data_IF_375573937598
#
_entry.id   IF_375573937598
#
_cell.length_a   1.000
_cell.length_b   1.000
_cell.length_c   1.000
_cell.angle_alpha   90.00
_cell.angle_beta   90.00
_cell.angle_gamma   90.00
#
_symmetry.space_group_name_H-M   'P 1'
#
loop_
_entity.id
_entity.type
_entity.pdbx_description
1 polymer ?
#
# COMPACT_ATOMS: atom_id res chain seq x y z
N UNK A 1 -17.89 1.57 -35.12
CA UNK A 1 -17.81 2.49 -36.56
C UNK A 1 -16.19 3.04 -35.71
N UNK A 2 -15.30 3.02 -36.44
CA UNK A 2 -14.03 3.88 -36.63
C UNK A 2 -13.32 3.57 -35.02
N UNK A 3 -12.37 2.19 -35.36
CA UNK A 3 -11.05 2.57 -34.44
C UNK A 3 -10.05 3.63 -34.92
N UNK A 4 -9.97 4.75 -33.97
CA UNK A 4 -9.30 5.86 -34.72
C UNK A 4 -7.52 5.33 -34.53
N UNK A 5 -7.05 5.23 -35.26
CA UNK A 5 -5.58 5.01 -35.30
C UNK A 5 -5.09 6.53 -34.51
N UNK A 6 -4.04 6.15 -33.35
CA UNK A 6 -3.24 6.95 -32.47
C UNK A 6 -2.54 7.56 -33.58
N UNK A 7 -2.04 8.67 -33.98
CA UNK A 7 -1.34 9.46 -35.10
C UNK A 7 -0.25 9.71 -34.15
N UNK A 8 0.33 8.64 -34.37
CA UNK A 8 2.06 9.23 -33.52
C UNK A 8 2.36 10.51 -34.17
N UNK A 9 2.40 12.07 -33.37
CA UNK A 9 3.31 12.69 -33.17
C UNK A 9 4.26 13.09 -32.50
N UNK A 10 5.54 12.75 -32.27
CA UNK A 10 6.62 12.67 -30.93
C UNK A 10 5.78 13.54 -29.27
N UNK A 11 5.01 13.48 -28.58
CA UNK A 11 3.98 13.90 -27.85
C UNK A 11 3.49 13.36 -26.55
N UNK A 12 3.42 13.85 -25.40
CA UNK A 12 2.98 13.29 -24.65
C UNK A 12 2.08 12.47 -24.19
N UNK A 13 1.95 11.34 -23.92
CA UNK A 13 0.55 10.51 -23.75
C UNK A 13 -0.70 11.40 -23.16
N UNK A 14 -1.78 11.33 -23.50
CA UNK A 14 -2.87 11.77 -23.15
C UNK A 14 -4.03 10.48 -22.62
N UNK A 15 -4.45 11.01 -21.24
CA UNK A 15 -5.29 10.49 -20.82
C UNK A 15 -6.59 10.50 -21.76
N UNK A 16 -7.31 9.20 -21.84
CA UNK A 16 -8.67 9.26 -22.05
C UNK A 16 -9.86 10.13 -21.64
N UNK A 17 -10.54 10.95 -22.67
CA UNK A 17 -12.04 11.13 -21.90
C UNK A 17 -12.65 10.27 -20.50
N UNK A 18 -13.15 10.99 -19.62
CA UNK A 18 -13.61 10.05 -19.00
C UNK A 18 -13.39 9.19 -18.44
N UNK A 19 -11.63 8.74 -18.32
CA UNK A 19 -11.26 7.69 -17.84
C UNK A 19 -10.09 8.58 -16.19
N UNK A 20 -10.35 8.06 -15.10
CA UNK A 20 -9.67 8.27 -13.79
C UNK A 20 -7.89 8.13 -14.33
N UNK A 21 -7.56 9.40 -13.86
CA UNK A 21 -5.85 9.47 -14.03
C UNK A 21 -5.28 9.46 -12.44
N UNK A 22 -4.43 9.27 -12.05
CA UNK A 22 -3.70 9.55 -11.02
C UNK A 22 -2.83 10.19 -11.03
N UNK A 23 -2.86 11.71 -10.59
CA UNK A 23 -2.22 13.27 -11.17
C UNK A 23 -0.91 13.34 -10.42
N UNK A 24 -1.57 12.62 -8.98
CA UNK A 24 -0.29 12.73 -7.65
C UNK A 24 0.19 11.84 -6.65
N UNK A 25 1.35 12.02 -6.07
CA UNK A 25 1.29 11.31 -5.25
C UNK A 25 2.04 11.84 -4.30
N UNK A 26 1.86 11.11 -3.33
CA UNK A 26 3.02 11.51 -1.61
C UNK A 26 3.22 10.43 -0.82
N UNK A 27 3.75 10.51 -0.16
CA UNK A 27 4.38 9.88 0.94
C UNK A 27 4.59 10.44 2.17
N UNK A 28 4.44 9.95 3.44
CA UNK A 28 5.01 10.08 4.76
C UNK A 28 5.20 9.38 6.26
N UNK A 29 6.56 9.33 6.93
CA UNK A 29 6.82 8.37 7.85
C UNK A 29 7.18 8.96 9.03
N UNK A 30 6.76 8.33 10.34
CA UNK A 30 7.46 8.73 11.62
C UNK A 30 8.41 8.96 12.11
N UNK A 31 9.21 9.92 12.60
CA UNK A 31 10.57 10.05 12.87
C UNK A 31 11.43 9.06 13.33
N UNK A 32 10.96 8.00 13.55
CA UNK A 32 12.02 7.07 13.97
C UNK A 32 12.46 5.90 12.82
N UNK A 33 13.29 5.72 12.43
CA UNK A 33 14.12 4.77 11.53
C UNK A 33 14.49 3.73 12.12
N UNK A 34 14.17 2.18 11.97
CA UNK A 34 15.19 1.30 12.58
C UNK A 34 15.61 0.17 11.17
N UNK A 35 16.86 0.39 11.31
CA UNK A 35 17.49 -0.79 10.42
C UNK A 35 17.55 -1.92 10.81
N UNK A 36 17.56 -2.75 9.61
CA UNK A 36 16.38 -4.34 9.97
C UNK A 36 18.16 -5.07 10.68
N UNK A 37 19.49 -4.36 11.10
CA UNK A 37 20.25 -5.25 11.29
C UNK A 37 20.06 -5.36 12.51
N UNK A 38 19.17 -3.68 13.38
CA UNK A 38 19.47 -3.61 14.58
C UNK A 38 18.49 -4.02 15.28
N UNK A 39 16.98 -4.48 14.53
CA UNK A 39 15.91 -4.64 14.77
C UNK A 39 16.01 -5.85 15.74
N UNK A 40 16.58 -6.81 15.87
CA UNK A 40 16.57 -8.11 16.90
C UNK A 40 16.70 -7.81 18.50
N UNK A 41 18.02 -6.82 18.42
CA UNK A 41 18.74 -6.38 19.79
C UNK A 41 17.84 -5.55 20.20
N UNK A 42 16.65 -4.44 19.53
CA UNK A 42 16.04 -3.80 20.13
C UNK A 42 14.57 -3.96 20.74
N UNK A 43 14.09 -4.94 19.56
CA UNK A 43 12.89 -5.70 19.88
C UNK A 43 12.73 -6.54 21.17
N UNK A 44 14.15 -7.56 21.66
CA UNK A 44 14.22 -8.45 22.63
C UNK A 44 14.54 -7.44 23.87
N UNK A 45 15.44 -6.12 23.67
CA UNK A 45 15.46 -5.33 24.72
C UNK A 45 13.90 -4.44 25.28
N UNK A 46 13.90 -4.11 24.55
CA UNK A 46 12.03 -3.42 24.23
C UNK A 46 11.00 -4.29 24.98
N UNK A 47 10.86 -5.54 24.60
CA UNK A 47 10.26 -6.18 25.33
C UNK A 47 10.65 -7.17 26.41
N UNK A 48 11.75 -6.91 26.86
CA UNK A 48 12.06 -7.38 27.98
C UNK A 48 12.37 -9.16 27.88
N UNK A 49 12.35 -9.32 26.68
CA UNK A 49 12.37 -11.28 26.91
C UNK A 49 13.71 -11.52 26.16
N UNK A 50 14.24 -12.53 26.95
CA UNK A 50 15.37 -13.44 26.49
C UNK A 50 15.68 -14.76 25.96
N UNK A 51 14.65 -14.88 25.12
CA UNK A 51 14.18 -16.65 24.86
C UNK A 51 15.23 -16.81 23.77
N UNK A 52 16.22 -17.29 23.50
CA UNK A 52 17.21 -17.83 22.44
C UNK A 52 16.81 -18.31 21.12
N UNK A 53 15.94 -19.21 21.34
CA UNK A 53 15.29 -19.37 20.37
C UNK A 53 14.39 -18.45 19.25
N UNK A 54 13.44 -17.96 19.82
CA UNK A 54 12.87 -16.97 19.57
C UNK A 54 13.46 -15.92 19.07
N UNK A 55 15.04 -15.53 19.28
CA UNK A 55 15.86 -14.37 19.04
C UNK A 55 16.59 -15.06 17.87
N UNK A 56 17.17 -16.00 17.66
CA UNK A 56 17.34 -16.70 16.96
C UNK A 56 16.48 -16.92 15.08
N UNK A 57 15.38 -17.16 15.83
CA UNK A 57 14.41 -17.39 14.46
C UNK A 57 14.21 -15.87 13.71
N UNK A 58 13.73 -14.97 14.69
CA UNK A 58 14.03 -13.21 14.43
C UNK A 58 15.21 -13.15 13.47
N UNK A 59 16.25 -13.45 13.80
CA UNK A 59 17.54 -12.96 13.23
C UNK A 59 17.30 -13.56 11.83
N UNK A 60 17.09 -14.92 11.82
CA UNK A 60 16.70 -15.60 10.35
C UNK A 60 15.82 -15.23 9.85
N UNK A 61 14.62 -14.75 10.65
CA UNK A 61 13.99 -14.23 9.17
C UNK A 61 14.04 -12.30 8.92
N UNK A 62 15.07 -12.30 9.98
CA UNK A 62 15.24 -10.59 9.07
C UNK A 62 16.46 -10.89 7.94
N UNK A 63 16.98 -11.89 8.16
CA UNK A 63 17.96 -12.06 7.08
C UNK A 63 17.27 -12.48 5.75
N UNK A 64 16.52 -12.96 5.99
CA UNK A 64 15.55 -13.01 4.29
C UNK A 64 14.36 -12.80 3.92
N UNK A 65 13.82 -11.39 5.21
CA UNK A 65 12.79 -10.82 4.48
C UNK A 65 13.30 -9.33 3.63
N UNK A 66 14.43 -9.68 3.08
CA UNK A 66 14.95 -8.72 2.71
C UNK A 66 15.60 -7.22 2.96
N UNK A 67 14.36 -6.50 3.72
CA UNK A 67 13.77 -5.67 4.36
C UNK A 67 15.45 -4.82 4.93
N UNK A 68 15.67 -3.57 4.41
CA UNK A 68 16.77 -3.03 5.22
C UNK A 68 16.88 -1.81 6.33
N UNK A 69 15.48 -0.76 5.94
CA UNK A 69 15.17 -0.22 6.78
C UNK A 69 13.49 -0.09 7.30
N UNK A 70 12.90 0.18 8.08
CA UNK A 70 11.52 0.79 8.01
C UNK A 70 11.42 1.79 9.40
N UNK A 71 10.54 2.25 9.16
CA UNK A 71 10.13 3.49 9.87
C UNK A 71 8.77 3.14 10.95
N UNK A 72 9.03 3.58 11.99
CA UNK A 72 8.02 2.83 13.36
C UNK A 72 8.19 4.34 13.85
N UNK A 73 5.98 3.93 14.26
CA UNK A 73 6.27 4.90 15.53
C UNK A 73 6.64 4.36 17.10
N UNK A 74 6.50 3.26 17.18
CA UNK A 74 6.95 2.60 18.49
C UNK A 74 8.11 3.00 18.77
N UNK A 75 8.50 3.66 20.05
CA UNK A 75 9.84 4.32 20.85
C UNK A 75 9.84 3.73 22.18
N UNK A 76 11.04 4.13 22.92
CA UNK A 76 11.52 3.91 24.18
C UNK A 76 10.51 4.70 25.12
N UNK A 77 10.78 6.00 24.87
CA UNK A 77 9.40 6.95 24.86
C UNK A 77 7.96 6.58 25.56
N UNK A 78 7.52 5.64 24.23
CA UNK A 78 6.08 5.13 24.53
C UNK A 78 6.35 4.11 25.64
N UNK A 79 7.25 3.09 25.21
CA UNK A 79 6.99 1.89 26.52
C UNK A 79 7.53 2.35 27.80
N UNK A 80 8.20 3.55 27.84
CA UNK A 80 8.03 3.88 29.17
C UNK A 80 6.69 4.67 29.60
N UNK A 81 6.09 5.41 28.66
CA UNK A 81 4.97 5.75 29.19
C UNK A 81 3.92 4.69 29.33
N UNK A 82 3.84 3.60 28.66
CA UNK A 82 2.87 2.52 28.68
C UNK A 82 3.50 1.34 28.55
N UNK A 83 4.36 0.97 29.82
CA UNK A 83 5.03 -0.25 30.12
C UNK A 83 4.45 -1.91 29.87
N UNK A 84 2.51 -1.53 29.70
CA UNK A 84 1.84 -2.68 30.04
C UNK A 84 1.87 -3.58 28.28
N UNK A 85 2.01 -2.56 27.18
CA UNK A 85 2.07 -2.49 25.73
C UNK A 85 3.46 -3.38 25.36
N UNK A 86 4.58 -3.88 26.20
CA UNK A 86 5.30 -4.59 26.27
C UNK A 86 5.13 -6.15 27.46
N UNK A 87 3.86 -6.69 27.45
CA UNK A 87 3.46 -7.26 29.00
C UNK A 87 2.57 -8.05 27.87
N UNK A 88 2.49 -9.86 27.85
CA UNK A 88 1.48 -10.31 27.26
C UNK A 88 0.45 -10.12 28.06
N UNK A 89 -1.15 -10.89 27.32
CA UNK A 89 -2.36 -11.02 28.36
C UNK A 89 -2.90 -9.73 29.09
N UNK A 90 -2.39 -8.49 29.12
CA UNK A 90 -2.86 -7.15 29.16
C UNK A 90 -3.96 -6.62 28.19
N UNK A 91 -4.88 -5.68 28.94
CA UNK A 91 -6.17 -5.44 27.76
C UNK A 91 -4.97 -3.87 27.99
N UNK A 92 -4.69 -3.99 26.68
CA UNK A 92 -4.12 -2.37 26.20
C UNK A 92 -4.62 -1.65 24.44
N UNK A 93 -5.55 -2.39 24.29
CA UNK A 93 -6.53 -1.48 23.41
C UNK A 93 -6.87 -0.12 23.32
N UNK A 94 -7.07 0.34 24.37
CA UNK A 94 -7.07 1.80 24.70
C UNK A 94 -6.15 2.45 24.36
N UNK A 95 -4.45 2.10 25.09
CA UNK A 95 -3.48 3.15 25.16
C UNK A 95 -2.80 2.90 23.75
N UNK A 96 -3.28 1.47 22.91
CA UNK A 96 -2.56 1.31 21.67
C UNK A 96 -3.76 2.45 20.56
N UNK A 97 -4.81 2.59 20.68
CA UNK A 97 -6.25 3.33 20.16
C UNK A 97 -5.51 4.78 20.34
N UNK A 98 -5.29 5.51 21.87
CA UNK A 98 -5.00 6.62 21.53
C UNK A 98 -3.30 7.11 21.01
N UNK A 99 -2.48 6.18 21.12
CA UNK A 99 -1.60 6.39 19.85
C UNK A 99 -1.78 6.20 18.48
N UNK A 100 -1.97 5.37 18.35
CA UNK A 100 -1.90 5.03 16.73
C UNK A 100 -3.18 5.88 16.04
N UNK A 101 -4.69 6.49 16.42
CA UNK A 101 -5.51 7.38 15.90
C UNK A 101 -4.51 8.62 15.92
N UNK A 102 -3.31 9.57 16.86
CA UNK A 102 -2.87 10.35 16.59
C UNK A 102 -1.97 10.04 15.47
N UNK A 103 -1.23 9.37 15.43
CA UNK A 103 0.03 8.72 14.87
C UNK A 103 -0.47 8.34 12.77
N UNK A 104 -1.25 8.04 13.08
CA UNK A 104 -2.21 7.71 11.52
C UNK A 104 -3.12 8.93 10.83
N UNK A 105 -3.45 9.68 11.88
CA UNK A 105 -3.91 10.91 11.74
C UNK A 105 -3.01 11.78 10.88
N UNK A 106 -1.99 11.96 11.89
CA UNK A 106 -0.68 12.87 11.52
C UNK A 106 0.36 12.18 10.33
N UNK A 107 0.64 11.02 10.16
CA UNK A 107 1.23 10.66 8.24
C UNK A 107 0.07 10.93 7.82
N UNK A 108 -1.04 10.55 7.77
CA UNK A 108 -1.89 11.04 6.16
C UNK A 108 -1.81 12.47 5.85
N UNK A 109 -2.05 13.12 7.33
CA UNK A 109 -1.83 14.69 6.90
C UNK A 109 -0.98 15.08 6.04
N UNK A 110 0.33 14.45 6.20
CA UNK A 110 2.07 14.74 6.00
C UNK A 110 2.09 14.31 4.89
N UNK A 111 1.73 13.21 4.37
CA UNK A 111 1.43 12.31 3.42
C UNK A 111 1.09 13.27 2.01
N UNK A 112 -1.19 13.46 2.39
CA UNK A 112 -1.36 14.32 1.65
C UNK A 112 -1.01 15.87 1.51
N UNK A 113 -0.31 16.40 2.63
CA UNK A 113 0.25 18.02 1.70
C UNK A 113 0.97 17.78 0.76
N UNK A 114 2.00 16.88 0.91
CA UNK A 114 3.14 16.40 -0.39
C UNK A 114 2.17 16.10 -1.58
N UNK A 115 1.42 15.45 -1.47
CA UNK A 115 0.64 14.97 -2.43
C UNK A 115 0.11 15.84 -3.12
N UNK A 116 -0.60 16.72 -2.61
CA UNK A 116 -1.45 18.15 -2.72
C UNK A 116 -0.72 19.20 -3.28
N UNK A 117 0.90 19.31 -2.67
CA UNK A 117 2.09 19.82 -3.19
C UNK A 117 2.10 19.66 -4.80
N UNK A 118 2.58 18.39 -4.99
CA UNK A 118 3.23 17.85 -6.25
C UNK A 118 1.84 17.90 -7.06
N UNK A 119 0.64 18.21 -6.93
CA UNK A 119 -0.86 18.09 -7.77
C UNK A 119 -0.48 19.46 -8.18
N UNK A 120 -0.16 20.43 -7.42
CA UNK A 120 0.26 22.54 -7.93
C UNK A 120 -1.61 22.93 -7.65
N UNK A 121 -2.38 22.66 -7.19
CA UNK A 121 -4.06 23.18 -6.76
C UNK A 121 -3.97 23.19 -5.52
N UNK A 122 -5.49 23.94 -5.55
CA UNK A 122 -6.04 24.24 -4.34
C UNK A 122 -6.86 22.92 -3.32
N UNK A 123 -6.70 23.11 -2.00
CA UNK A 123 -7.33 21.96 -1.39
C UNK A 123 -8.55 22.52 -1.66
N UNK A 124 -8.76 23.10 -1.73
CA UNK A 124 -10.56 23.88 -2.15
C UNK A 124 -11.07 23.34 -3.40
N UNK A 125 -10.44 22.52 -4.14
CA UNK A 125 -11.13 21.83 -5.71
C UNK A 125 -10.97 20.02 -5.03
N UNK A 126 -10.57 19.74 -3.70
CA UNK A 126 -10.33 18.51 -3.09
C UNK A 126 -12.09 18.18 -3.11
N UNK A 127 -13.12 17.57 -4.18
CA UNK A 127 -14.24 17.02 -3.83
C UNK A 127 -14.80 15.87 -2.85
N UNK A 128 -13.49 14.95 -2.85
CA UNK A 128 -13.97 13.60 -2.53
C UNK A 128 -12.44 13.32 -1.45
N UNK A 129 -12.90 12.26 -0.41
CA UNK A 129 -11.62 12.02 0.35
C UNK A 129 -12.27 10.57 0.61
N UNK A 130 -11.57 9.54 0.16
CA UNK A 130 -11.17 8.08 0.45
C UNK A 130 -10.24 7.71 1.61
N UNK A 131 -10.38 7.65 2.53
CA UNK A 131 -9.39 7.36 3.88
C UNK A 131 -9.17 5.74 3.52
N UNK A 132 -8.42 5.11 3.90
CA UNK A 132 -7.69 3.93 4.42
C UNK A 132 -7.13 3.52 5.30
N UNK A 133 -7.17 3.32 6.67
CA UNK A 133 -6.31 2.20 7.76
C UNK A 133 -7.08 1.09 8.34
N UNK A 134 -6.27 0.09 8.27
CA UNK A 134 -6.54 -0.50 9.76
C UNK A 134 -6.11 -0.27 10.89
N UNK A 135 -5.67 0.65 10.77
CA UNK A 135 -4.83 1.05 12.32
C UNK A 135 -5.50 1.77 13.64
N UNK A 136 -6.80 2.21 13.25
CA UNK A 136 -7.49 3.28 13.93
C UNK A 136 -8.86 2.36 14.14
N UNK A 137 -9.40 2.91 15.07
CA UNK A 137 -10.70 2.91 15.57
C UNK A 137 -11.36 3.81 16.60
N UNK A 138 -11.83 4.46 15.54
CA UNK A 138 -12.54 5.86 16.61
C UNK A 138 -14.30 6.26 15.42
N UNK A 139 -15.21 7.02 16.05
CA UNK A 139 -15.73 7.74 15.72
C UNK A 139 -15.81 9.50 16.45
N UNK A 140 -16.01 10.48 15.65
CA UNK A 140 -15.37 10.43 14.67
C UNK A 140 -14.40 10.12 13.95
N UNK A 141 -14.56 9.34 12.23
CA UNK A 141 -13.39 8.61 12.13
C UNK A 141 -12.25 9.83 11.82
N UNK A 142 -10.96 8.56 11.27
CA UNK A 142 -9.65 9.74 11.06
C UNK A 142 -10.05 10.32 9.34
N UNK A 143 -11.06 9.57 8.73
CA UNK A 143 -11.20 11.04 7.10
C UNK A 143 -12.12 11.95 7.93
N UNK A 144 -12.28 12.62 8.49
CA UNK A 144 -12.80 13.80 9.35
C UNK A 144 -11.73 14.43 10.02
N UNK A 145 -11.30 13.86 10.69
CA UNK A 145 -9.99 14.26 11.32
C UNK A 145 -9.14 14.93 10.08
N UNK A 146 -8.26 13.86 8.97
CA UNK A 146 -7.50 14.24 8.02
C UNK A 146 -8.12 15.53 7.30
N UNK A 147 -9.51 15.35 6.93
CA UNK A 147 -10.42 16.59 6.02
C UNK A 147 -10.05 17.49 6.69
N UNK A 148 -10.41 17.99 8.15
CA UNK A 148 -10.15 19.08 9.23
C UNK A 148 -9.25 19.41 9.06
N UNK A 149 -7.49 18.37 9.23
CA UNK A 149 -6.57 18.85 9.51
C UNK A 149 -5.73 19.55 7.65
N UNK A 150 -6.50 19.33 6.64
CA UNK A 150 -6.17 20.09 5.19
C UNK A 150 -7.12 21.02 5.11
N UNK A 151 -7.70 21.13 6.44
CA UNK A 151 -8.74 22.41 5.65
C UNK A 151 -9.81 22.17 4.16
N UNK A 152 -10.13 21.08 4.31
CA UNK A 152 -10.92 20.57 2.82
C UNK A 152 -12.10 21.29 2.87
N UNK A 153 -13.09 21.40 2.11
CA UNK A 153 -14.59 21.71 2.20
C UNK A 153 -15.28 21.08 2.96
N UNK A 154 -16.06 21.66 3.47
CA UNK A 154 -16.93 20.87 4.98
C UNK A 154 -18.34 20.05 4.32
N UNK A 155 -18.60 20.30 3.04
CA UNK A 155 -18.92 19.51 1.69
C UNK A 155 -18.02 18.55 1.01
N UNK A 156 -16.58 18.28 1.39
CA UNK A 156 -16.06 17.63 0.73
C UNK A 156 -16.53 15.81 1.40
N UNK A 157 -17.26 15.23 0.26
CA UNK A 157 -17.20 13.96 0.32
C UNK A 157 -16.43 12.07 0.63
N UNK A 158 -16.71 12.02 2.06
CA UNK A 158 -15.76 11.34 2.66
C UNK A 158 -16.14 9.68 2.66
N UNK A 159 -15.39 8.89 1.99
CA UNK A 159 -15.06 7.86 2.22
C UNK A 159 -14.15 6.49 2.82
N UNK A 160 -14.63 6.17 3.93
CA UNK A 160 -13.96 5.36 4.77
C UNK A 160 -14.04 4.05 5.12
N UNK A 161 -12.64 3.22 4.79
CA UNK A 161 -12.11 1.92 4.66
C UNK A 161 -11.61 1.50 5.63
N UNK A 162 -12.46 0.81 7.00
CA UNK A 162 -11.58 0.48 8.08
C UNK A 162 -11.00 -1.29 7.73
N UNK A 163 -10.35 -1.48 8.37
CA UNK A 163 -9.94 -2.84 8.29
C UNK A 163 -9.87 -3.60 7.13
N UNK A 164 -9.27 -2.79 6.24
CA UNK A 164 -9.11 -3.59 4.34
C UNK A 164 -7.87 -4.35 4.60
N UNK A 165 -6.99 -3.93 5.55
CA UNK A 165 -5.72 -4.65 5.51
C UNK A 165 -4.92 -4.16 3.89
N UNK A 166 -3.58 -5.13 3.97
CA UNK A 166 -2.75 -5.07 2.66
C UNK A 166 -3.00 -4.46 1.56
N UNK A 167 -4.23 -4.81 1.13
CA UNK A 167 -5.12 -4.89 -0.08
C UNK A 167 -6.21 -3.40 -0.18
N UNK A 168 -6.09 -2.82 0.87
CA UNK A 168 -6.93 -1.80 0.89
C UNK A 168 -6.18 -0.49 0.06
N UNK A 169 -4.93 -0.66 -0.14
CA UNK A 169 -4.46 0.75 -1.05
C UNK A 169 -5.09 0.48 -2.25
N UNK A 170 -5.24 -0.68 -2.83
CA UNK A 170 -5.67 -1.01 -4.33
C UNK A 170 -7.25 -0.73 -4.15
N UNK A 171 -7.92 -1.67 -2.93
CA UNK A 171 -9.25 -1.20 -2.78
C UNK A 171 -9.61 -0.07 -2.85
N UNK A 172 -9.08 0.93 -2.38
CA UNK A 172 -9.33 2.40 -2.26
C UNK A 172 -9.23 3.24 -3.20
N UNK A 173 -8.31 2.28 -4.42
CA UNK A 173 -7.93 3.09 -5.40
C UNK A 173 -8.72 2.68 -6.68
N UNK A 174 -9.69 2.06 -6.69
CA UNK A 174 -10.75 1.17 -7.31
C UNK A 174 -12.18 1.94 -7.03
N UNK A 175 -12.31 2.47 -5.38
CA UNK A 175 -13.41 3.17 -5.27
C UNK A 175 -13.00 4.81 -5.64
N UNK A 176 -11.72 5.37 -5.62
CA UNK A 176 -11.63 6.67 -6.13
C UNK A 176 -11.78 6.71 -7.58
N UNK A 177 -11.34 5.35 -8.37
CA UNK A 177 -11.45 5.39 -9.72
C UNK A 177 -13.00 5.93 -9.88
N UNK A 178 -14.30 5.05 -9.34
CA UNK A 178 -15.63 5.42 -9.72
C UNK A 178 -15.96 6.60 -9.47
N UNK A 179 -15.77 6.57 -8.30
CA UNK A 179 -15.92 8.20 -8.19
C UNK A 179 -15.71 9.41 -9.11
N UNK A 180 -14.75 8.92 -9.25
CA UNK A 180 -13.74 10.15 -10.24
C UNK A 180 -14.14 10.09 -11.72
N UNK A 181 -14.58 8.83 -12.19
CA UNK A 181 -15.34 8.61 -13.65
C UNK A 181 -16.97 9.03 -13.44
N UNK A 182 -17.63 8.61 -12.52
CA UNK A 182 -19.13 8.92 -12.03
C UNK A 182 -19.66 10.06 -11.70
N UNK A 183 -18.14 11.18 -11.71
CA UNK A 183 -18.43 12.28 -11.16
C UNK A 183 -17.45 13.92 -11.89
N UNK A 184 -18.00 14.04 -13.35
CA UNK A 184 -17.27 15.04 -13.84
C UNK A 184 -16.72 15.78 -13.19
N UNK A 185 -15.32 16.27 -13.00
CA UNK A 185 -14.48 17.86 -12.26
C UNK A 185 -14.13 17.14 -11.06
N UNK A 186 -14.75 16.05 -10.40
CA UNK A 186 -14.40 15.60 -9.42
C UNK A 186 -12.88 15.48 -8.37
N UNK A 187 -12.29 15.82 -8.02
CA UNK A 187 -11.40 15.55 -7.77
C UNK A 187 -11.15 14.48 -6.00
N UNK A 188 -10.57 13.44 -6.22
CA UNK A 188 -10.44 12.38 -4.79
C UNK A 188 -9.31 12.42 -4.22
N UNK A 189 -8.86 13.11 -3.20
CA UNK A 189 -7.97 12.47 -2.28
C UNK A 189 -8.37 11.25 -1.78
N UNK A 190 -7.59 10.78 -1.97
CA UNK A 190 -7.46 9.08 -1.14
C UNK A 190 -5.49 8.94 -0.42
N UNK A 191 -5.85 8.99 0.70
CA UNK A 191 -4.97 8.38 1.32
C UNK A 191 -5.00 7.01 2.65
N UNK A 192 -4.17 6.82 2.78
CA UNK A 192 -3.65 5.58 3.28
C UNK A 192 -2.68 5.98 4.56
N UNK A 193 -2.77 5.25 5.59
CA UNK A 193 -2.33 5.39 6.81
C UNK A 193 -2.06 4.36 8.04
N UNK A 194 -0.96 3.50 7.90
CA UNK A 194 -1.04 2.47 8.97
C UNK A 194 0.35 2.62 9.65
N UNK A 195 0.04 2.14 10.80
CA UNK A 195 1.11 1.93 12.44
C UNK A 195 1.09 0.42 12.51
N UNK A 196 1.94 0.25 13.42
CA UNK A 196 1.86 -1.29 13.98
C UNK A 196 1.88 -1.47 15.15
N UNK A 197 1.41 0.00 15.97
CA UNK A 197 1.54 -0.05 17.63
C UNK A 197 0.30 -0.72 17.71
N UNK A 198 -0.83 -1.37 16.96
CA UNK A 198 -2.35 -1.84 17.28
C UNK A 198 -2.09 -3.09 17.41
N UNK A 199 -0.93 -3.78 16.67
CA UNK A 199 -0.69 -5.21 16.90
C UNK A 199 0.98 -5.33 17.59
N UNK A 200 1.56 -4.54 18.05
CA UNK A 200 2.83 -4.53 18.75
C UNK A 200 2.77 -5.62 20.04
N UNK A 201 3.00 -6.65 19.61
CA UNK A 201 3.21 -7.89 20.90
C UNK A 201 4.46 -8.09 21.54
N UNK A 202 4.75 -8.50 22.71
CA UNK A 202 6.10 -9.03 23.29
C UNK A 202 5.94 -11.17 22.30
N UNK A 203 7.58 -11.19 21.97
CA UNK A 203 7.61 -12.47 21.22
C UNK A 203 7.27 -13.35 22.41
N UNK A 204 6.38 -14.64 21.67
CA UNK A 204 6.08 -15.97 22.68
C UNK A 204 6.30 -17.00 21.47
N UNK A 205 6.58 -18.04 22.10
CA UNK A 205 6.83 -19.92 22.19
C UNK A 205 5.26 -20.17 21.29
N UNK A 206 4.00 -19.48 21.81
CA UNK A 206 2.69 -20.35 21.17
C UNK A 206 2.51 -19.26 19.60
N UNK A 207 3.50 -18.48 19.74
CA UNK A 207 2.65 -17.43 18.57
C UNK A 207 4.05 -17.12 17.70
N UNK A 208 4.87 -18.19 17.22
CA UNK A 208 6.00 -18.17 16.50
C UNK A 208 6.01 -17.57 15.52
N UNK A 209 4.84 -17.78 14.51
CA UNK A 209 4.61 -17.07 13.32
C UNK A 209 4.29 -15.34 13.76
N UNK A 210 4.13 -14.37 14.71
CA UNK A 210 4.18 -13.31 15.10
C UNK A 210 5.22 -12.24 14.39
N UNK A 211 6.41 -13.16 14.58
CA UNK A 211 7.66 -12.46 14.14
C UNK A 211 8.17 -12.75 12.94
N UNK A 212 7.30 -13.18 11.77
CA UNK A 212 7.04 -13.13 10.46
C UNK A 212 6.65 -11.32 10.40
N UNK A 213 5.76 -11.41 11.06
CA UNK A 213 5.05 -9.39 11.03
C UNK A 213 6.07 -8.42 11.96
N UNK A 214 6.87 -9.21 12.64
CA UNK A 214 8.02 -8.47 13.39
C UNK A 214 9.22 -8.24 12.23
N UNK A 215 9.37 -8.65 11.32
CA UNK A 215 10.25 -9.03 10.33
C UNK A 215 10.33 -8.17 9.12
N UNK A 216 8.24 -7.63 8.81
CA UNK A 216 8.19 -7.73 7.50
C UNK A 216 7.75 -5.57 8.16
N UNK A 217 7.08 -5.59 9.00
CA UNK A 217 5.85 -4.66 8.93
C UNK A 217 6.76 -3.41 9.62
N UNK A 218 6.51 -2.33 8.68
CA UNK A 218 6.28 -0.92 9.11
C UNK A 218 5.55 0.16 9.18
N UNK A 219 5.50 1.15 9.27
CA UNK A 219 4.83 2.26 9.50
C UNK A 219 5.00 3.23 8.38
N UNK A 220 3.56 3.75 8.42
CA UNK A 220 3.93 5.21 7.58
C UNK A 220 2.14 5.20 6.79
N UNK A 221 2.60 6.08 5.87
CA UNK A 221 1.12 6.77 5.05
C UNK A 221 1.45 7.38 3.40
N UNK A 222 0.27 6.93 2.75
CA UNK A 222 0.51 7.21 1.16
C UNK A 222 -0.61 7.89 0.60
N UNK A 223 -0.33 8.60 -0.08
CA UNK A 223 -1.62 10.09 -0.09
C UNK A 223 -1.76 9.89 -2.20
N UNK A 224 -2.53 9.91 -2.73
CA UNK A 224 -2.82 9.97 -4.35
C UNK A 224 -4.32 11.10 -4.72
N UNK A 225 -3.89 11.75 -5.68
CA UNK A 225 -4.82 12.30 -6.03
C UNK A 225 -5.34 11.73 -7.02
N UNK A 226 -6.88 11.51 -7.50
CA UNK A 226 -7.34 11.25 -8.66
C UNK A 226 -8.41 12.14 -9.03
N UNK A 227 -8.14 11.89 -10.82
CA UNK A 227 -9.52 12.49 -11.18
C UNK A 227 -9.50 12.03 -12.47
N UNK A 228 -10.89 12.37 -13.34
CA UNK A 228 -10.96 12.65 -14.67
C UNK A 228 -10.62 13.62 -15.45
N UNK A 229 -10.27 13.51 -17.07
CA UNK A 229 -10.17 14.63 -17.70
C UNK A 229 -9.09 15.87 -16.95
N UNK A 230 -8.09 15.73 -16.84
CA UNK A 230 -6.80 16.10 -16.56
C UNK A 230 -6.80 17.82 -16.96
N UNK A 231 -6.69 19.06 -16.30
CA UNK A 231 -6.86 20.27 -16.78
C UNK A 231 -5.47 20.29 -17.22
N UNK A 232 -5.41 20.85 -19.04
CA UNK A 232 -4.00 20.88 -19.52
C UNK A 232 -2.72 21.22 -19.07
N UNK A 233 -3.25 22.34 -18.68
CA UNK A 233 -2.22 23.39 -17.99
C UNK A 233 -1.78 23.53 -16.33
N UNK A 234 -2.64 22.50 -15.66
CA UNK A 234 -2.33 22.50 -14.00
C UNK A 234 -1.99 20.83 -13.76
N UNK A 235 -2.61 19.98 -14.38
CA UNK A 235 -2.27 18.31 -14.07
C UNK A 235 -1.69 17.89 -15.16
N UNK A 236 -0.82 16.74 -14.74
CA UNK A 236 0.07 15.88 -15.11
C UNK A 236 -0.49 14.30 -14.42
N UNK A 237 -1.46 13.40 -15.50
CA UNK A 237 -1.76 12.35 -15.35
C UNK A 237 -0.41 11.65 -15.20
N UNK A 238 -0.04 10.35 -14.17
CA UNK A 238 0.74 9.66 -14.13
C UNK A 238 0.62 8.33 -14.39
N UNK A 239 -0.86 7.98 -14.28
CA UNK A 239 -1.27 6.53 -14.49
C UNK A 239 -3.16 7.01 -14.67
N UNK A 240 -3.33 6.16 -16.00
CA UNK A 240 -4.66 5.81 -16.34
C UNK A 240 -5.30 4.96 -15.63
N UNK A 241 -6.40 4.86 -14.98
CA UNK A 241 -7.04 3.60 -14.13
C UNK A 241 -8.07 2.82 -14.99
N UNK A 242 -7.74 1.96 -16.11
CA UNK A 242 -8.75 1.71 -17.26
C UNK A 242 -9.99 0.67 -16.59
N UNK A 243 -8.76 -0.74 -16.11
CA UNK A 243 -10.18 -1.43 -15.58
C UNK A 243 -10.10 -1.61 -14.07
N UNK A 244 -10.58 -2.12 -13.18
CA UNK A 244 -10.20 -2.52 -11.47
C UNK A 244 -11.39 -3.54 -11.37
N UNK A 245 -10.65 -4.52 -10.62
CA UNK A 245 -11.39 -6.16 -10.30
C UNK A 245 -10.94 -6.65 -9.23
N UNK A 246 -11.90 -6.81 -8.41
CA UNK A 246 -11.62 -7.42 -6.78
C UNK A 246 -12.08 -9.03 -7.11
N UNK A 247 -11.79 -9.63 -6.85
CA UNK A 247 -11.60 -11.49 -6.45
C UNK A 247 -11.35 -12.12 -5.14
N UNK A 248 -12.23 -12.47 -4.35
CA UNK A 248 -11.74 -13.11 -2.72
C UNK A 248 -11.72 -14.66 -2.97
N UNK A 249 -10.71 -15.25 -2.91
CA UNK A 249 -10.55 -16.68 -3.24
C UNK A 249 -11.59 -17.42 -2.23
N UNK A 250 -12.12 -18.62 -2.71
CA UNK A 250 -12.70 -19.65 -1.62
C UNK A 250 -12.76 -20.39 -0.68
N UNK A 251 -13.10 -20.35 0.33
CA UNK A 251 -12.61 -20.81 1.69
C UNK A 251 -11.12 -20.81 2.27
N UNK A 252 -10.54 -19.79 2.16
CA UNK A 252 -9.22 -18.89 2.45
C UNK A 252 -9.55 -18.22 4.29
N UNK A 253 -10.58 -18.05 4.43
CA UNK A 253 -10.93 -17.11 5.20
C UNK A 253 -10.08 -17.10 6.68
N UNK A 254 -9.34 -17.90 6.73
CA UNK A 254 -8.27 -18.03 7.79
C UNK A 254 -7.02 -18.04 7.72
N UNK A 255 -6.62 -18.18 6.41
CA UNK A 255 -5.15 -17.77 5.52
C UNK A 255 -4.68 -16.69 5.89
N UNK A 256 -5.26 -15.49 6.40
CA UNK A 256 -5.23 -14.11 6.84
C UNK A 256 -6.00 -13.61 7.89
N UNK A 257 -6.04 -13.80 9.02
CA UNK A 257 -6.92 -13.41 9.99
C UNK A 257 -6.43 -12.44 11.06
N UNK A 258 -7.06 -11.44 11.02
CA UNK A 258 -6.50 -10.22 11.72
C UNK A 258 -8.19 -10.13 12.64
N UNK A 259 -7.71 -9.98 14.41
CA UNK A 259 -8.88 -10.29 15.28
C UNK A 259 -8.34 -8.94 16.29
N UNK A 260 -8.83 -7.99 16.43
CA UNK A 260 -9.21 -7.16 17.06
C UNK A 260 -9.49 -7.56 18.93
N UNK A 261 -8.85 -7.10 20.02
CA UNK A 261 -8.81 -7.99 21.35
C UNK A 261 -8.57 -6.79 22.14
N UNK A 262 -8.93 -7.41 23.63
CA UNK A 262 -8.41 -6.16 24.69
C UNK A 262 -7.19 -6.24 24.44
N UNK A 263 -6.53 -6.72 24.15
CA UNK A 263 -4.64 -6.83 24.31
C UNK A 263 -4.49 -5.89 22.63
N UNK A 264 -5.53 -5.70 21.72
CA UNK A 264 -4.90 -4.61 20.43
C UNK A 264 -5.38 -6.15 19.43
N UNK A 265 -4.96 -5.51 17.82
CA UNK A 265 -4.65 -6.62 16.92
C UNK A 265 -3.72 -7.83 16.94
N UNK A 266 -4.19 -8.65 16.86
CA UNK A 266 -3.48 -10.23 16.34
C UNK A 266 -3.78 -10.59 14.98
N UNK A 267 -2.35 -11.33 14.28
CA UNK A 267 -3.12 -11.18 13.05
C UNK A 267 -2.15 -12.56 12.71
N UNK A 268 -2.76 -13.63 12.50
CA UNK A 268 -2.40 -15.09 11.96
C UNK A 268 -2.39 -14.63 10.93
N UNK A 269 -1.21 -15.32 9.96
CA UNK A 269 -0.72 -15.73 8.83
C UNK A 269 -0.10 -17.29 8.46
N UNK A 270 -0.63 -17.68 8.15
CA UNK A 270 -0.53 -19.09 7.32
C UNK A 270 0.46 -19.37 6.27
N UNK A 271 1.72 -20.00 6.90
CA UNK A 271 2.59 -20.29 5.85
C UNK A 271 2.40 -20.98 4.48
N UNK A 272 0.98 -21.05 4.18
CA UNK A 272 0.73 -21.41 2.49
C UNK A 272 0.06 -20.19 1.78
N UNK A 273 0.05 -18.84 2.58
CA UNK A 273 -0.01 -17.73 1.83
C UNK A 273 0.61 -17.54 0.27
N UNK A 274 1.55 -17.57 0.03
CA UNK A 274 2.26 -17.50 -1.07
C UNK A 274 2.17 -18.71 -2.13
N UNK A 275 1.88 -19.36 -1.33
CA UNK A 275 1.38 -20.71 -2.51
C UNK A 275 -0.48 -20.50 -2.87
N UNK A 276 -1.03 -19.92 -1.88
CA UNK A 276 -2.20 -19.83 -2.34
C UNK A 276 -2.78 -18.81 -3.32
N UNK A 277 -1.92 -17.26 -3.54
CA UNK A 277 -1.92 -16.83 -4.23
C UNK A 277 -0.81 -16.73 -5.58
N UNK A 278 0.06 -18.20 -5.65
CA UNK A 278 0.26 -18.50 -6.85
C UNK A 278 -0.34 -19.29 -7.17
N UNK A 279 -1.06 -19.80 -6.71
CA UNK A 279 -2.28 -20.93 -7.51
C UNK A 279 -3.20 -20.26 -8.25
N UNK A 280 -3.70 -19.59 -7.64
CA UNK A 280 -5.11 -18.42 -8.36
C UNK A 280 -4.89 -17.43 -8.70
N UNK A 281 -3.38 -16.82 -8.67
CA UNK A 281 -2.73 -15.21 -9.64
C UNK A 281 -3.44 -15.68 -10.92
N UNK A 282 -3.04 -16.77 -11.63
CA UNK A 282 -3.14 -16.45 -13.26
C UNK A 282 -4.78 -16.20 -13.84
N UNK A 283 -5.56 -16.74 -13.35
CA UNK A 283 -6.80 -15.94 -13.98
C UNK A 283 -7.36 -14.78 -13.42
N UNK A 284 -6.59 -14.41 -12.62
CA UNK A 284 -7.09 -12.95 -12.26
C UNK A 284 -6.19 -12.17 -13.02
N UNK A 285 -4.91 -12.01 -13.30
CA UNK A 285 -4.44 -11.44 -14.45
C UNK A 285 -4.93 -11.37 -15.50
N UNK A 286 -5.16 -12.53 -16.39
CA UNK A 286 -5.67 -13.21 -17.58
C UNK A 286 -7.21 -12.31 -17.80
N UNK A 287 -8.28 -12.00 -16.87
CA UNK A 287 -9.67 -11.21 -17.03
C UNK A 287 -8.94 -10.02 -17.47
N UNK A 288 -7.98 -9.12 -16.43
CA UNK A 288 -7.05 -7.75 -16.38
C UNK A 288 -6.95 -7.01 -17.57
N UNK A 289 -5.81 -8.48 -18.11
CA UNK A 289 -4.69 -7.97 -19.15
C UNK A 289 -5.87 -8.07 -20.54
N UNK A 290 -6.57 -9.35 -20.89
CA UNK A 290 -7.74 -9.53 -21.52
C UNK A 290 -8.45 -8.26 -21.74
N UNK A 291 -8.82 -7.44 -21.11
CA UNK A 291 -9.72 -6.40 -21.48
C UNK A 291 -8.80 -5.86 -22.66
N UNK A 292 -7.69 -5.40 -22.66
CA UNK A 292 -6.99 -4.17 -23.59
C UNK A 292 -6.18 -5.47 -24.70
N UNK A 293 -6.62 -6.94 -24.73
CA UNK A 293 -5.92 -7.54 -26.00
C UNK A 293 -4.50 -8.30 -25.66
N UNK A 294 -4.28 -8.04 -24.76
CA UNK A 294 -3.03 -8.90 -24.19
C UNK A 294 -3.06 -10.15 -23.47
N UNK A 295 -2.50 -11.27 -23.65
CA UNK A 295 -2.52 -12.50 -23.35
C UNK A 295 -1.16 -12.91 -22.81
N UNK A 296 -1.21 -13.98 -21.64
CA UNK A 296 -0.06 -14.18 -20.89
C UNK A 296 1.21 -14.57 -21.40
N UNK A 297 1.38 -14.74 -22.11
CA UNK A 297 2.73 -14.49 -23.49
C UNK A 297 3.08 -13.14 -23.28
N UNK A 298 2.30 -12.35 -23.12
CA UNK A 298 2.83 -10.63 -23.13
C UNK A 298 3.24 -10.11 -21.71
N UNK A 299 3.20 -10.78 -20.56
CA UNK A 299 3.82 -10.57 -19.41
C UNK A 299 4.65 -9.64 -19.61
N UNK A 300 5.90 -9.96 -19.92
CA UNK A 300 7.07 -9.35 -19.92
C UNK A 300 6.80 -8.02 -20.84
N UNK A 301 5.77 -7.68 -21.75
CA UNK A 301 5.75 -6.62 -22.05
C UNK A 301 5.20 -5.38 -21.56
N UNK A 302 4.54 -5.90 -20.13
CA UNK A 302 3.56 -5.20 -19.17
C UNK A 302 4.71 -4.72 -18.10
N UNK A 303 3.84 -3.44 -17.08
CA UNK A 303 4.88 -3.30 -16.23
C UNK A 303 3.89 -3.81 -14.39
N UNK A 304 4.74 -3.80 -13.43
CA UNK A 304 4.16 -4.97 -12.26
C UNK A 304 3.86 -4.09 -11.46
N UNK A 305 3.16 -3.07 -10.68
CA UNK A 305 2.98 -2.40 -9.49
C UNK A 305 2.75 -3.67 -8.16
N UNK A 306 3.45 -4.64 -7.65
CA UNK A 306 2.75 -5.24 -6.77
C UNK A 306 3.18 -5.24 -5.56
N UNK A 307 2.13 -4.93 -4.52
CA UNK A 307 1.83 -4.83 -3.18
C UNK A 307 3.09 -6.14 -2.43
N UNK A 308 3.98 -5.80 -2.30
CA UNK A 308 5.61 -6.79 -1.60
C UNK A 308 4.79 -7.01 -0.03
N UNK A 309 3.65 -8.20 -0.09
CA UNK A 309 3.26 -8.27 1.23
C UNK A 309 5.01 -9.25 2.14
N UNK A 310 5.84 -9.22 1.32
CA UNK A 310 7.39 -10.35 1.80
C UNK A 310 7.80 -10.78 0.40
N UNK A 311 9.04 -11.14 0.58
CA UNK A 311 9.62 -11.93 -0.40
C UNK A 311 9.15 -12.82 -0.92
N UNK A 312 8.64 -14.06 -0.79
CA UNK A 312 8.18 -15.00 -1.40
C UNK A 312 7.48 -14.71 -1.87
N UNK A 313 6.36 -13.69 -1.73
CA UNK A 313 5.14 -13.78 -2.76
C UNK A 313 5.64 -12.91 -4.14
N UNK A 314 6.40 -11.86 -4.46
CA UNK A 314 7.53 -11.60 -5.18
C UNK A 314 8.03 -12.33 -5.81
N UNK A 315 8.71 -13.71 -5.28
CA UNK A 315 9.40 -14.53 -6.02
C UNK A 315 8.39 -15.31 -6.59
N UNK A 316 7.47 -15.61 -5.99
CA UNK A 316 6.42 -17.27 -6.41
C UNK A 316 5.96 -16.03 -7.80
N UNK A 317 5.63 -15.11 -7.85
CA UNK A 317 5.04 -14.41 -8.95
C UNK A 317 5.99 -13.88 -10.14
N UNK A 318 7.32 -14.21 -9.49
CA UNK A 318 8.44 -13.66 -10.81
C UNK A 318 8.85 -15.68 -11.70
N UNK A 319 8.52 -16.82 -10.55
CA UNK A 319 8.57 -17.76 -11.21
C UNK A 319 7.35 -18.50 -11.87
N UNK A 320 6.24 -17.82 -11.51
CA UNK A 320 5.10 -18.49 -12.53
C UNK A 320 4.81 -17.92 -13.27
N UNK A 321 4.79 -16.39 -13.58
CA UNK A 321 4.86 -15.77 -14.41
C UNK A 321 6.44 -15.93 -15.93
N UNK A 322 7.23 -15.94 -15.37
CA UNK A 322 8.45 -16.16 -15.96
C UNK A 322 8.60 -14.58 -16.18
N UNK A 323 8.93 -13.42 -15.03
CA UNK A 323 9.38 -12.65 -15.43
C UNK A 323 10.45 -12.21 -15.43
N UNK A 324 10.74 -11.62 -16.05
CA UNK A 324 12.28 -10.53 -16.40
C UNK A 324 12.27 -9.85 -14.72
N UNK A 325 13.52 -10.12 -14.13
CA UNK A 325 13.73 -10.23 -12.67
C UNK A 325 13.54 -8.01 -12.49
N UNK A 326 13.68 -7.54 -13.15
CA UNK A 326 13.26 -5.75 -13.33
C UNK A 326 12.11 -5.72 -13.04
N UNK A 327 11.06 -6.33 -13.81
CA UNK A 327 9.57 -6.32 -13.55
C UNK A 327 9.23 -6.18 -12.44
N UNK A 328 9.66 -6.71 -11.31
CA UNK A 328 9.02 -6.16 -9.53
C UNK A 328 10.06 -5.16 -8.49
N UNK A 329 11.19 -4.77 -9.92
CA UNK A 329 12.08 -3.44 -9.11
C UNK A 329 11.70 -3.30 -8.07
N UNK A 330 10.66 -1.85 -8.65
CA UNK A 330 9.53 -0.86 -7.68
C UNK A 330 9.46 -1.67 -6.17
N UNK A 331 8.43 -2.79 -6.66
CA UNK A 331 8.37 -4.09 -5.95
C UNK A 331 9.32 -4.28 -4.62
N UNK A 332 9.92 -4.80 -4.73
CA UNK A 332 11.58 -5.10 -4.57
C UNK A 332 11.97 -4.16 -3.49
N UNK A 333 12.06 -2.48 -4.14
CA UNK A 333 12.80 -1.48 -3.40
C UNK A 333 11.81 -1.31 -2.85
N UNK A 334 10.73 -0.91 -2.87
CA UNK A 334 9.70 -0.80 -1.90
C UNK A 334 9.51 -1.41 -0.03
N UNK A 335 9.95 -2.71 -0.86
CA UNK A 335 9.90 -3.78 0.69
C UNK A 335 11.18 -3.67 1.34
N UNK A 336 12.44 -3.16 0.60
CA UNK A 336 13.54 -3.30 1.19
C UNK A 336 13.95 -1.63 1.76
N UNK A 337 13.28 -0.41 1.26
CA UNK A 337 13.66 0.44 2.46
C UNK A 337 12.52 0.82 2.90
N UNK A 338 11.47 0.13 3.13
CA UNK A 338 10.18 0.72 3.67
C UNK A 338 9.59 -0.67 4.91
N UNK A 339 9.90 -1.56 4.64
CA UNK A 339 9.18 -2.96 4.87
C UNK A 339 7.90 -3.17 4.40
N UNK A 340 6.97 -3.85 4.36
CA UNK A 340 5.51 -3.69 4.71
C UNK A 340 4.66 -3.04 5.09
N UNK A 341 4.69 -1.93 4.83
CA UNK A 341 3.69 -0.89 5.53
C UNK A 341 2.45 -0.72 4.83
N UNK A 342 1.63 -2.33 5.15
CA UNK A 342 0.33 -2.32 4.68
C UNK A 342 -0.05 -1.84 3.23
N UNK A 343 -1.67 -1.25 3.52
CA UNK A 343 -1.85 -0.66 1.96
C UNK A 343 -1.26 0.64 2.18
N UNK A 344 -0.29 1.23 2.37
CA UNK A 344 0.34 2.28 1.95
C UNK A 344 1.92 1.77 0.90
N UNK A 345 1.90 0.79 1.02
CA UNK A 345 2.90 0.17 0.19
C UNK A 345 3.02 0.02 -1.26
N UNK A 346 1.76 -0.17 -1.92
CA UNK A 346 1.47 0.17 -3.36
C UNK A 346 1.58 2.01 -3.35
N UNK A 347 1.50 2.59 -2.77
CA UNK A 347 2.08 4.08 -3.43
C UNK A 347 3.31 3.90 -3.22
N UNK A 348 4.21 3.30 -2.57
CA UNK A 348 5.81 3.81 -2.68
C UNK A 348 6.29 2.75 -3.44
N UNK A 349 5.66 2.11 -4.25
CA UNK A 349 5.79 1.13 -5.42
C UNK A 349 5.67 2.00 -6.57
N UNK A 350 4.31 2.66 -6.82
CA UNK A 350 3.77 3.37 -7.53
C UNK A 350 4.78 4.75 -7.78
N UNK A 351 5.64 5.32 -6.80
CA UNK A 351 6.35 6.36 -6.71
C UNK A 351 7.61 5.80 -7.54
N UNK A 352 8.20 4.90 -6.92
CA UNK A 352 9.58 4.22 -7.17
C UNK A 352 9.39 3.85 -8.88
N UNK A 353 8.45 3.60 -8.98
CA UNK A 353 8.13 3.50 -10.65
C UNK A 353 8.19 4.26 -10.98
N UNK A 354 8.07 5.54 -10.68
CA UNK A 354 8.11 6.99 -11.44
C UNK A 354 9.58 7.33 -11.51
N UNK A 355 10.67 7.11 -10.11
CA UNK A 355 11.40 7.17 -10.20
C UNK A 355 12.39 6.54 -10.99
N UNK A 356 12.55 5.61 -11.21
CA UNK A 356 13.11 4.58 -11.87
C UNK A 356 13.26 5.41 -13.58
N UNK A 357 12.21 5.23 -13.84
CA UNK A 357 12.13 6.43 -15.36
C UNK A 357 12.82 7.11 -15.38
N UNK A 358 13.32 8.17 -14.53
CA UNK A 358 13.93 9.60 -14.45
C UNK A 358 15.13 9.43 -14.59
N UNK A 359 16.10 7.77 -14.03
CA UNK A 359 17.20 7.81 -14.15
C UNK A 359 17.70 6.98 -15.65
N UNK A 360 16.39 6.32 -16.06
CA UNK A 360 17.03 6.07 -17.66
C UNK A 360 16.37 6.75 -18.86
N UNK A 361 17.55 7.19 -18.95
CA UNK A 361 17.40 8.21 -20.00
C UNK A 361 17.29 6.89 -21.79
N UNK A 362 16.04 6.04 -21.82
CA UNK A 362 15.95 4.97 -22.66
C UNK A 362 15.02 5.90 -23.32
N UNK A 363 14.68 5.41 -24.86
CA UNK A 363 13.86 6.26 -25.72
C UNK A 363 12.63 5.83 -25.21
N UNK A 364 11.78 6.62 -26.15
CA UNK A 364 10.30 6.36 -24.90
C UNK A 364 9.66 5.24 -26.20
N UNK A 365 9.85 4.57 -27.35
CA UNK A 365 9.68 3.44 -28.12
C UNK A 365 9.94 1.94 -27.29
N UNK A 366 10.61 1.95 -25.77
CA UNK A 366 10.46 0.69 -25.36
C UNK A 366 10.04 0.71 -24.16
N UNK A 367 9.32 1.77 -23.32
CA UNK A 367 8.84 1.36 -22.25
C UNK A 367 7.11 0.58 -22.18
N UNK A 368 6.99 -0.19 -21.09
CA UNK A 368 5.68 -0.87 -21.17
C UNK A 368 4.87 0.14 -21.08
N UNK A 369 3.41 0.50 -22.21
CA UNK A 369 2.79 1.51 -22.10
C UNK A 369 1.52 0.90 -20.73
N UNK A 370 1.58 -0.39 -20.65
CA UNK A 370 0.08 -1.27 -19.80
C UNK A 370 1.01 -1.92 -18.74
N UNK A 371 0.29 -1.88 -17.78
CA UNK A 371 0.90 -2.47 -16.67
C UNK A 371 -0.54 -3.32 -15.79
N UNK A 372 -0.04 -3.69 -14.64
CA UNK A 372 -1.00 -4.13 -13.15
C UNK A 372 -0.62 -3.77 -11.99
N UNK A 373 -1.61 -3.14 -11.57
CA UNK A 373 -1.44 -2.68 -10.10
C UNK A 373 -2.33 -3.54 -9.48
N UNK A 374 -1.56 -4.43 -8.29
CA UNK A 374 -1.81 -5.61 -7.80
C UNK A 374 -1.43 -5.43 -6.32
N UNK A 375 -2.74 -5.57 -5.55
CA UNK A 375 -2.85 -6.26 -3.84
C UNK A 375 -3.45 -7.26 -3.16
N UNK A 376 -2.89 -7.83 -2.02
CA UNK A 376 -3.38 -8.89 -1.61
C UNK A 376 -3.68 -8.58 0.14
N UNK A 377 -5.04 -9.00 0.60
CA UNK A 377 -5.01 -8.48 1.80
C UNK A 377 -6.00 -10.05 2.41
N UNK A 378 -6.53 -9.95 3.66
CA UNK A 378 -7.74 -10.65 4.31
C UNK A 378 -8.71 -11.06 3.50
N UNK A 379 -8.75 -12.38 3.86
CA UNK A 379 -10.18 -13.62 2.83
C UNK A 379 -9.43 -14.52 2.37
N UNK A 380 -8.83 -14.96 1.09
CA UNK A 380 -7.24 -14.02 0.91
C UNK A 380 -8.03 -13.15 0.04
N UNK A 381 -8.51 -11.62 -0.09
CA UNK A 381 -8.65 -11.14 -1.36
C UNK A 381 -7.84 -10.20 -2.72
N UNK A 382 -7.89 -10.60 -3.81
CA UNK A 382 -7.38 -9.99 -4.39
C UNK A 382 -8.04 -8.78 -5.13
N UNK A 383 -7.09 -7.53 -5.28
CA UNK A 383 -7.11 -6.08 -5.22
C UNK A 383 -6.25 -5.70 -6.94
N UNK A 384 -7.29 -5.78 -8.09
CA UNK A 384 -6.25 -5.52 -9.31
C UNK A 384 -6.70 -4.89 -10.44
N UNK A 385 -5.79 -3.54 -10.85
CA UNK A 385 -6.17 -2.43 -11.66
C UNK A 385 -5.24 -2.65 -13.14
N UNK A 386 -5.81 -3.03 -14.08
CA UNK A 386 -5.09 -2.75 -15.48
C UNK A 386 -5.00 -1.17 -15.99
N UNK A 387 -3.65 -0.55 -15.67
CA UNK A 387 -3.20 0.77 -15.94
C UNK A 387 -2.56 0.96 -17.01
N UNK A 388 -2.73 2.44 -17.51
CA UNK A 388 -1.58 2.99 -18.59
C UNK A 388 -1.00 4.10 -17.67
N UNK A 389 0.82 3.91 -17.82
CA UNK A 389 1.50 5.38 -17.82
C UNK A 389 1.45 5.63 -18.60
N UNK A 390 1.23 7.36 -17.89
CA UNK A 390 0.54 8.76 -19.30
C UNK A 390 2.00 9.29 -18.96
N UNK A 391 2.64 9.51 -18.13
CA UNK A 391 3.83 10.16 -17.74
C UNK A 391 4.82 9.85 -19.32
N UNK A 392 5.12 11.17 -19.73
CA UNK A 392 6.31 10.85 -20.78
C UNK A 392 7.60 11.05 -20.01
#
# INVERSE_FOLDING_TARGET
>A
MGFGEAIMQGGVKKANTGKASIMAIGKAFPHQLVMQEFLVDGYFKNTNCDDPALRQKLTRLCKTTTVKTRYVVMSEEILNKYPELAIEGLPTVKQRLDICNSAVTQMALEASRVCIEKWGRSTSEITHLVYVSSSEARLPGGDLYLAKGLGLCPDTQRVMLYFSGCSGGVAGLRVAKDIAENNPGSRVLLATSETTIIGFKPPSVDRPYDLVGVALFGDGAGAMIIGSDPVQETERPLFELHTAIQHFVPNTEKIIDGRLTEEGISFKLERELPQIIEDNIGEFCEKLIGVAGYTPEDYNKLFWAVHPGGPAILNRLEKKFELLPEKLSASRRALADYGNASSNTIVYVLEYMLEEKNKKNQPEEEEADWGLILAFGPGITFEGILTRKLTA
#
